data_IF_059060970971
#
_entry.id   IF_059060970971
#
_cell.length_a   1.000
_cell.length_b   1.000
_cell.length_c   1.000
_cell.angle_alpha   90.00
_cell.angle_beta   90.00
_cell.angle_gamma   90.00
#
_symmetry.space_group_name_H-M   'P 1'
#
loop_
_entity.id
_entity.type
_entity.pdbx_description
1 polymer ?
#
# COMPACT_ATOMS: atom_id res chain seq x y z
N UNK A 1 -19.24 -4.54 -23.50
CA UNK A 1 -17.66 -5.06 -23.03
C UNK A 1 -17.45 -5.89 -21.95
N UNK A 2 -16.32 -7.19 -22.05
CA UNK A 2 -16.00 -8.07 -21.11
C UNK A 2 -14.17 -7.82 -21.04
N UNK A 3 -14.32 -7.95 -19.30
CA UNK A 3 -13.12 -8.03 -19.06
C UNK A 3 -12.62 -10.20 -18.50
N UNK A 4 -11.81 -10.42 -19.23
CA UNK A 4 -11.67 -11.74 -18.70
C UNK A 4 -9.86 -11.60 -17.77
N UNK A 5 -9.85 -12.75 -17.22
CA UNK A 5 -8.51 -12.87 -16.43
C UNK A 5 -8.05 -14.14 -17.67
N UNK A 6 -6.37 -14.14 -17.97
CA UNK A 6 -6.33 -15.17 -19.37
C UNK A 6 -5.96 -16.06 -17.90
N UNK A 7 -6.16 -17.55 -18.35
CA UNK A 7 -5.55 -19.19 -18.36
C UNK A 7 -4.49 -19.66 -18.30
N UNK A 8 -4.33 -20.76 -18.24
CA UNK A 8 -2.51 -20.96 -18.84
C UNK A 8 -2.62 -21.04 -20.44
N UNK A 9 -3.93 -21.17 -20.93
CA UNK A 9 -4.01 -21.47 -22.18
C UNK A 9 -3.55 -19.30 -23.43
N UNK A 10 -3.04 -18.81 -22.78
CA UNK A 10 -2.59 -17.71 -23.19
C UNK A 10 -1.32 -17.76 -22.91
N UNK A 11 -0.67 -18.10 -24.57
CA UNK A 11 0.83 -17.91 -24.73
C UNK A 11 1.32 -17.26 -25.37
N UNK A 12 2.27 -16.49 -24.76
CA UNK A 12 2.89 -15.32 -25.54
C UNK A 12 4.45 -15.65 -25.62
N UNK A 13 5.13 -15.62 -26.53
CA UNK A 13 6.72 -15.67 -26.96
C UNK A 13 6.67 -17.41 -26.30
N UNK A 14 6.36 -18.10 -26.45
CA UNK A 14 6.01 -19.55 -26.13
C UNK A 14 5.94 -19.62 -24.40
N UNK A 15 5.45 -18.91 -23.51
CA UNK A 15 5.63 -18.85 -22.14
C UNK A 15 3.88 -18.54 -21.52
N UNK A 16 3.15 -19.38 -20.50
CA UNK A 16 1.57 -18.91 -20.19
C UNK A 16 1.75 -17.90 -19.86
N UNK A 17 1.01 -17.24 -19.77
CA UNK A 17 0.24 -15.90 -18.60
C UNK A 17 -1.11 -15.56 -17.91
N UNK A 18 -0.80 -16.81 -17.18
CA UNK A 18 -2.27 -17.27 -16.43
C UNK A 18 -2.64 -15.43 -15.87
N UNK A 19 -3.81 -15.06 -15.78
CA UNK A 19 -4.01 -14.28 -14.73
C UNK A 19 -3.77 -12.51 -15.61
N UNK A 20 -3.21 -12.54 -16.89
CA UNK A 20 -3.55 -11.36 -17.76
C UNK A 20 -4.46 -10.66 -18.23
N UNK A 21 -4.67 -9.58 -18.00
CA UNK A 21 -5.86 -9.14 -18.61
C UNK A 21 -6.22 -8.80 -20.19
N UNK A 22 -7.36 -10.01 -20.50
CA UNK A 22 -7.67 -9.66 -22.01
C UNK A 22 -9.21 -8.60 -22.12
N UNK A 23 -9.58 -7.36 -22.75
CA UNK A 23 -10.83 -7.19 -23.17
C UNK A 23 -11.19 -7.59 -24.41
N UNK A 24 -12.55 -7.72 -24.36
CA UNK A 24 -13.47 -7.93 -25.52
C UNK A 24 -14.24 -6.74 -25.71
N UNK A 25 -14.75 -6.25 -26.59
CA UNK A 25 -16.19 -6.06 -27.02
C UNK A 25 -17.01 -6.59 -26.46
N UNK A 26 -18.41 -5.78 -26.33
CA UNK A 26 -20.07 -6.70 -26.69
C UNK A 26 -19.92 -7.62 -27.17
N UNK A 27 -19.58 -7.18 -28.84
CA UNK A 27 -19.16 -8.84 -29.57
C UNK A 27 -18.58 -9.81 -29.85
N UNK A 28 -18.27 -9.96 -28.52
CA UNK A 28 -17.02 -10.73 -27.73
C UNK A 28 -15.67 -10.79 -28.51
N UNK A 29 -15.72 -9.94 -29.74
CA UNK A 29 -14.53 -9.75 -30.59
C UNK A 29 -13.45 -8.86 -29.50
N UNK A 30 -11.92 -9.13 -30.05
CA UNK A 30 -10.79 -8.85 -29.34
C UNK A 30 -10.97 -7.32 -29.29
N UNK A 31 -10.50 -6.96 -28.21
CA UNK A 31 -10.32 -5.15 -28.02
C UNK A 31 -8.97 -5.31 -28.76
N UNK A 32 -8.22 -5.38 -29.79
CA UNK A 32 -6.84 -5.27 -30.27
C UNK A 32 -6.45 -3.96 -29.74
N UNK A 33 -6.58 -2.32 -29.74
CA UNK A 33 -5.99 -1.55 -29.52
C UNK A 33 -5.77 -1.82 -27.86
N UNK A 34 -6.86 -1.96 -26.91
CA UNK A 34 -6.33 -2.28 -25.66
C UNK A 34 -5.63 -3.18 -24.97
N UNK A 35 -5.99 -4.44 -25.88
CA UNK A 35 -5.01 -5.70 -25.65
C UNK A 35 -3.78 -5.74 -25.70
N UNK A 36 -3.01 -5.69 -27.25
CA UNK A 36 -1.73 -4.99 -27.53
C UNK A 36 -1.09 -3.73 -26.75
N UNK A 37 -1.63 -3.01 -26.58
CA UNK A 37 -1.01 -1.74 -24.75
C UNK A 37 -1.00 -2.83 -24.02
N UNK A 38 -1.35 -3.27 -23.30
CA UNK A 38 -1.30 -3.84 -22.23
C UNK A 38 -0.09 -5.38 -22.50
N UNK A 39 -0.06 -6.10 -23.49
CA UNK A 39 0.67 -6.80 -24.12
C UNK A 39 1.96 -6.21 -24.10
N UNK A 40 2.36 -4.69 -24.84
CA UNK A 40 3.55 -4.01 -24.32
C UNK A 40 3.92 -3.43 -23.08
N UNK A 41 2.56 -2.67 -22.36
CA UNK A 41 3.12 -1.73 -21.42
C UNK A 41 3.57 -3.21 -20.24
N UNK A 42 2.49 -3.84 -20.23
CA UNK A 42 2.63 -5.24 -18.71
C UNK A 42 3.64 -6.11 -18.92
N UNK A 43 4.17 -6.00 -19.75
CA UNK A 43 5.29 -7.28 -20.10
C UNK A 43 6.97 -6.39 -20.08
N UNK A 44 6.80 -5.39 -20.00
CA UNK A 44 7.89 -4.67 -19.63
C UNK A 44 8.87 -4.91 -18.33
N UNK A 45 10.02 -5.13 -17.93
CA UNK A 45 10.98 -5.57 -17.43
C UNK A 45 10.42 -4.35 -15.82
N UNK A 46 10.29 -3.26 -16.25
CA UNK A 46 10.55 -2.43 -15.27
C UNK A 46 8.89 -2.28 -14.26
N UNK A 47 7.81 -3.26 -14.70
CA UNK A 47 6.28 -3.59 -14.50
C UNK A 47 6.13 -4.80 -14.11
N UNK A 48 6.68 -5.74 -15.05
CA UNK A 48 6.82 -6.99 -14.19
C UNK A 48 6.28 -7.39 -13.15
N UNK A 49 5.48 -7.23 -12.22
CA UNK A 49 4.57 -7.55 -11.20
C UNK A 49 3.16 -7.96 -11.32
N UNK A 50 3.16 -9.03 -11.78
CA UNK A 50 1.67 -9.89 -12.36
C UNK A 50 1.07 -8.64 -11.33
N UNK A 51 1.15 -7.74 -9.80
CA UNK A 51 0.11 -7.31 -9.08
C UNK A 51 -0.48 -6.23 -9.76
N UNK A 52 0.18 -5.71 -10.55
CA UNK A 52 -0.25 -4.83 -11.57
C UNK A 52 -1.44 -4.57 -12.55
N UNK A 53 -1.48 -6.08 -13.27
CA UNK A 53 -1.98 -6.18 -14.03
C UNK A 53 -3.84 -6.28 -13.98
N UNK A 54 -4.12 -6.54 -12.90
CA UNK A 54 -5.61 -5.64 -12.77
C UNK A 54 -6.08 -5.00 -12.67
N UNK A 55 -5.13 -3.67 -12.39
CA UNK A 55 -5.15 -2.58 -12.27
C UNK A 55 -5.20 -1.63 -13.40
N UNK A 56 -4.36 -1.95 -14.27
CA UNK A 56 -4.64 -1.85 -15.13
C UNK A 56 -5.54 -2.36 -16.32
N UNK A 57 -5.74 -3.38 -16.82
CA UNK A 57 -7.12 -4.26 -17.17
C UNK A 57 -8.18 -3.66 -16.96
N UNK A 58 -8.35 -3.12 -15.49
CA UNK A 58 -9.86 -2.45 -14.71
C UNK A 58 -9.60 -1.13 -16.05
N UNK A 59 -8.75 -0.44 -15.66
CA UNK A 59 -8.72 1.03 -15.73
C UNK A 59 -8.80 0.86 -17.30
N UNK A 60 -8.60 0.10 -18.45
CA UNK A 60 -8.74 0.28 -19.79
C UNK A 60 -10.30 -0.06 -19.48
N UNK A 61 -10.49 -0.98 -19.02
CA UNK A 61 -11.83 -1.90 -19.52
C UNK A 61 -13.19 -0.71 -18.73
N UNK A 62 -12.83 0.04 -17.75
CA UNK A 62 -13.85 1.37 -17.65
C UNK A 62 -13.48 2.48 -18.62
N UNK A 63 -12.59 2.81 -19.11
CA UNK A 63 -12.47 3.49 -20.66
C UNK A 63 -12.90 3.15 -21.81
N UNK A 64 -12.89 1.76 -22.07
CA UNK A 64 -13.29 1.65 -23.25
C UNK A 64 -14.92 0.97 -23.06
N UNK A 65 -15.38 0.89 -22.14
CA UNK A 65 -16.53 0.47 -22.03
C UNK A 65 -17.24 2.33 -21.37
N UNK A 66 -16.85 2.91 -21.33
CA UNK A 66 -17.43 4.34 -21.30
C UNK A 66 -17.09 4.95 -22.38
N UNK A 67 -16.58 4.71 -23.32
CA UNK A 67 -16.46 5.28 -25.21
C UNK A 67 -17.55 3.85 -25.68
N UNK A 68 -17.90 3.21 -25.98
CA UNK A 68 -18.59 2.19 -25.93
C UNK A 68 -20.33 3.06 -25.76
N UNK A 69 -20.28 2.81 -24.38
CA UNK A 69 -21.42 3.28 -23.83
C UNK A 69 -22.13 4.78 -24.49
N UNK A 70 -21.35 5.35 -24.66
CA UNK A 70 -21.25 6.90 -25.23
C UNK A 70 -21.11 7.24 -26.70
N UNK A 71 -21.36 6.15 -27.61
CA UNK A 71 -21.05 5.83 -28.58
C UNK A 71 -19.22 7.26 -29.51
N UNK A 72 -18.77 6.92 -28.21
CA UNK A 72 -17.62 7.85 -28.61
C UNK A 72 -16.34 7.30 -29.29
N UNK A 73 -16.10 7.14 -30.48
CA UNK A 73 -14.64 6.83 -31.18
C UNK A 73 -12.65 6.96 -30.12
N UNK A 74 -12.71 6.29 -30.07
CA UNK A 74 -11.29 6.67 -29.25
C UNK A 74 -10.06 6.84 -30.09
N UNK A 75 -10.29 6.79 -31.41
CA UNK A 75 -9.16 7.40 -32.18
C UNK A 75 -8.82 8.84 -32.50
N UNK A 76 -10.96 9.53 -32.07
CA UNK A 76 -11.37 10.79 -32.49
C UNK A 76 -10.92 11.68 -31.79
N UNK A 77 -9.59 12.21 -31.72
CA UNK A 77 -8.53 13.13 -30.68
C UNK A 77 -8.80 14.23 -31.29
N UNK A 78 -9.43 15.07 -32.51
CA UNK A 78 -9.95 15.84 -33.09
C UNK A 78 -11.19 16.72 -32.90
N UNK A 79 -11.98 16.01 -32.31
CA UNK A 79 -13.40 16.20 -32.28
C UNK A 79 -14.19 17.55 -32.51
N UNK A 80 -13.49 18.42 -32.32
CA UNK A 80 -14.14 20.24 -32.40
C UNK A 80 -14.42 20.63 -31.07
N UNK A 81 -14.53 19.45 -30.25
CA UNK A 81 -15.46 19.60 -28.72
C UNK A 81 -14.67 20.32 -27.56
N UNK A 82 -15.31 21.44 -26.92
CA UNK A 82 -14.53 22.24 -26.00
C UNK A 82 -13.84 21.32 -24.87
N UNK A 83 -13.79 19.69 -25.02
CA UNK A 83 -13.73 18.86 -23.63
C UNK A 83 -12.96 17.73 -24.56
N UNK A 84 -11.80 17.46 -24.87
CA UNK A 84 -11.07 16.24 -25.11
C UNK A 84 -12.04 14.74 -24.56
N UNK A 85 -12.05 13.48 -25.39
CA UNK A 85 -12.06 12.61 -25.37
C UNK A 85 -11.94 11.89 -23.24
N UNK A 86 -10.18 12.43 -22.89
CA UNK A 86 -10.11 11.92 -21.89
C UNK A 86 -10.56 12.67 -20.96
N UNK A 87 -10.61 13.98 -20.56
CA UNK A 87 -11.01 14.96 -19.74
C UNK A 87 -12.76 14.59 -19.93
N UNK A 88 -13.42 14.02 -20.78
CA UNK A 88 -14.98 13.80 -20.64
C UNK A 88 -14.95 12.51 -19.69
N UNK A 89 -13.78 11.77 -20.03
CA UNK A 89 -13.77 10.33 -18.86
C UNK A 89 -13.67 11.13 -17.63
N UNK A 90 -12.59 11.59 -17.50
CA UNK A 90 -12.44 12.12 -16.21
C UNK A 90 -13.57 12.51 -15.47
N UNK A 91 -14.56 13.34 -15.82
CA UNK A 91 -15.14 14.18 -15.14
C UNK A 91 -16.96 12.91 -15.07
N UNK A 92 -16.62 12.02 -16.17
CA UNK A 92 -17.79 11.16 -15.99
C UNK A 92 -17.05 10.08 -14.87
N UNK A 93 -15.75 10.02 -14.50
CA UNK A 93 -15.71 8.87 -13.46
C UNK A 93 -15.49 9.79 -12.14
N UNK A 94 -15.49 11.02 -11.79
CA UNK A 94 -15.20 12.09 -10.62
C UNK A 94 -16.78 12.75 -10.26
N UNK A 95 -17.88 12.75 -11.50
CA UNK A 95 -18.90 13.86 -11.23
C UNK A 95 -20.02 12.20 -11.20
N UNK A 96 -19.93 11.40 -12.28
CA UNK A 96 -21.16 10.33 -12.30
C UNK A 96 -20.82 9.02 -11.45
N UNK A 97 -19.80 8.94 -11.96
CA UNK A 97 -19.45 7.49 -11.17
C UNK A 97 -18.80 7.54 -9.88
N UNK A 98 -18.81 9.07 -9.14
CA UNK A 98 -18.38 9.44 -7.62
C UNK A 98 -17.11 9.19 -6.98
N UNK A 99 -16.07 8.44 -8.06
CA UNK A 99 -14.91 8.13 -7.44
C UNK A 99 -13.70 8.75 -6.74
N UNK A 100 -13.06 8.27 -6.02
CA UNK A 100 -12.36 9.00 -5.23
C UNK A 100 -11.27 9.53 -6.39
N UNK A 101 -10.66 10.59 -6.12
CA UNK A 101 -9.65 11.33 -6.77
C UNK A 101 -8.49 10.46 -7.08
N UNK A 102 -7.97 9.84 -6.00
CA UNK A 102 -7.37 8.76 -6.01
C UNK A 102 -7.01 7.53 -7.02
N UNK A 103 -8.66 7.00 -7.27
CA UNK A 103 -8.35 5.95 -8.19
C UNK A 103 -8.97 6.94 -9.92
N UNK A 104 -9.78 7.52 -9.65
CA UNK A 104 -9.48 8.06 -10.84
C UNK A 104 -8.42 8.84 -11.73
N UNK A 105 -7.50 9.22 -10.58
CA UNK A 105 -5.73 9.80 -11.22
C UNK A 105 -5.41 8.38 -11.47
N UNK A 106 -5.34 6.73 -10.92
CA UNK A 106 -4.87 5.98 -11.16
C UNK A 106 -5.57 5.54 -12.50
N UNK A 107 -6.52 5.39 -13.01
CA UNK A 107 -7.42 5.07 -13.89
C UNK A 107 -6.85 5.68 -15.35
N UNK A 108 -7.25 7.01 -15.27
CA UNK A 108 -6.64 8.14 -16.47
C UNK A 108 -4.96 7.62 -16.35
N UNK A 109 -4.06 7.55 -15.37
CA UNK A 109 -3.01 7.32 -15.64
C UNK A 109 -2.45 6.30 -16.59
N UNK A 110 -3.08 5.07 -16.41
CA UNK A 110 -2.97 4.03 -17.70
C UNK A 110 -3.79 4.25 -18.93
N UNK A 111 -5.03 5.15 -18.96
CA UNK A 111 -5.70 5.63 -20.24
C UNK A 111 -4.54 6.12 -20.60
N UNK A 112 -3.41 7.36 -20.10
CA UNK A 112 -2.84 8.04 -20.97
C UNK A 112 -1.68 7.71 -21.34
N UNK A 113 -1.24 6.24 -20.42
CA UNK A 113 -0.04 5.13 -21.04
C UNK A 113 -0.78 4.60 -22.52
N UNK A 114 -2.02 4.31 -22.22
CA UNK A 114 -2.18 4.16 -24.00
C UNK A 114 -2.15 4.58 -25.07
N UNK A 115 -2.77 6.49 -24.59
CA UNK A 115 -3.00 7.10 -25.59
C UNK A 115 -1.18 7.29 -26.27
N UNK A 116 -0.21 7.90 -24.92
CA UNK A 116 0.98 7.52 -25.64
C UNK A 116 1.50 6.78 -26.42
N UNK A 117 1.39 5.46 -26.31
CA UNK A 117 1.24 4.32 -26.96
C UNK A 117 0.92 3.94 -28.44
N UNK A 118 -0.43 4.75 -28.48
CA UNK A 118 -1.42 4.73 -30.01
C UNK A 118 -0.42 5.64 -30.49
N UNK A 119 -0.18 6.84 -29.83
CA UNK A 119 0.19 8.04 -30.90
C UNK A 119 1.81 7.13 -31.19
N UNK A 120 2.95 6.72 -30.78
CA UNK A 120 3.92 5.91 -30.78
C UNK A 120 3.81 4.82 -32.22
N UNK A 121 2.48 4.33 -31.99
CA UNK A 121 1.92 3.36 -33.11
C UNK A 121 1.18 4.09 -34.16
N UNK A 122 1.22 5.29 -34.06
CA UNK A 122 0.24 5.89 -35.50
C UNK A 122 -0.90 5.92 -35.89
N UNK A 123 -1.36 5.27 -33.91
CA UNK A 123 -3.32 5.35 -34.40
C UNK A 123 -3.59 6.49 -34.24
N UNK A 124 -3.18 7.67 -33.76
CA UNK A 124 -3.77 8.79 -33.21
C UNK A 124 -2.54 10.10 -33.84
N UNK A 125 -3.10 10.94 -34.76
CA UNK A 125 -2.34 12.01 -35.12
C UNK A 125 -1.73 12.89 -34.18
N UNK A 126 -2.20 13.14 -32.41
CA UNK A 126 -2.06 13.83 -31.34
C UNK A 126 -2.51 13.19 -30.12
N UNK A 127 -1.81 13.77 -29.10
CA UNK A 127 -2.82 13.08 -27.62
C UNK A 127 -4.12 14.27 -27.20
N UNK A 128 -4.74 13.28 -26.68
CA UNK A 128 -6.49 13.80 -26.66
C UNK A 128 -5.80 14.51 -25.08
N UNK A 129 -5.11 15.26 -24.99
CA UNK A 129 -4.68 16.19 -23.24
C UNK A 129 -2.98 16.79 -23.73
N UNK A 130 -2.96 18.13 -23.10
CA UNK A 130 -1.88 18.62 -22.91
C UNK A 130 -1.05 18.46 -21.68
N UNK A 131 0.35 19.10 -21.56
CA UNK A 131 1.32 19.21 -19.99
C UNK A 131 0.80 20.23 -19.64
N UNK A 132 0.96 20.50 -18.43
CA UNK A 132 0.61 21.98 -17.73
C UNK A 132 1.49 22.04 -16.56
N UNK A 133 2.53 23.14 -16.98
CA UNK A 133 3.49 23.43 -15.81
C UNK A 133 2.98 23.70 -14.43
N UNK A 134 2.26 23.07 -13.58
CA UNK A 134 2.04 22.86 -12.41
C UNK A 134 2.92 23.20 -10.87
N UNK A 135 3.07 24.42 -10.49
CA UNK A 135 3.82 24.97 -8.93
C UNK A 135 3.36 23.62 -8.09
N UNK A 136 4.08 22.80 -7.95
CA UNK A 136 4.10 22.07 -6.83
C UNK A 136 4.57 22.68 -5.81
N UNK A 137 3.65 22.26 -4.50
CA UNK A 137 4.49 23.15 -3.41
C UNK A 137 5.54 22.68 -2.67
N UNK A 138 6.70 23.50 -2.42
CA UNK A 138 7.98 23.45 -2.12
C UNK A 138 7.83 21.91 -1.12
N UNK A 139 8.06 21.39 -0.92
CA UNK A 139 8.19 21.08 0.61
C UNK A 139 8.90 21.82 1.65
N UNK A 140 8.20 22.35 2.53
CA UNK A 140 8.86 23.14 3.37
C UNK A 140 9.38 22.57 4.62
N UNK A 141 10.23 20.67 4.60
CA UNK A 141 10.63 20.21 5.84
C UNK A 141 11.85 20.05 5.02
N UNK A 142 13.08 19.38 5.77
CA UNK A 142 14.09 18.70 5.53
C UNK A 142 14.81 19.21 4.26
N UNK A 143 14.39 18.43 3.41
CA UNK A 143 14.68 17.91 2.04
C UNK A 143 14.41 19.44 1.08
N UNK A 144 14.74 20.35 1.83
CA UNK A 144 13.79 21.74 0.71
C UNK A 144 14.41 22.38 0.01
N UNK A 145 15.69 21.98 -0.07
CA UNK A 145 17.42 22.36 -0.37
C UNK A 145 17.93 21.41 -1.47
N UNK A 146 17.32 20.36 -1.50
CA UNK A 146 17.63 19.57 -2.43
C UNK A 146 17.01 18.66 -3.27
N UNK A 147 15.38 20.08 -3.55
CA UNK A 147 15.13 19.65 -4.71
C UNK A 147 16.01 20.71 -5.87
N UNK A 148 16.66 20.90 -6.88
CA UNK A 148 16.96 21.37 -7.78
C UNK A 148 15.82 21.36 -9.44
N UNK A 149 14.63 21.14 -9.32
CA UNK A 149 13.53 20.79 -10.10
C UNK A 149 12.61 22.54 -10.42
N UNK A 150 13.30 23.52 -9.16
CA UNK A 150 12.39 24.44 -8.85
C UNK A 150 10.89 24.86 -8.73
N UNK A 151 10.78 23.61 -7.62
CA UNK A 151 9.21 23.56 -7.64
C UNK A 151 7.83 23.68 -8.64
N UNK A 152 8.42 23.45 -9.61
CA UNK A 152 7.85 22.98 -11.35
C UNK A 152 7.48 21.04 -11.63
N UNK A 153 6.49 20.77 -12.09
CA UNK A 153 6.51 19.62 -12.50
C UNK A 153 5.48 19.32 -13.54
N UNK A 154 5.87 19.47 -14.68
CA UNK A 154 4.91 18.74 -16.14
C UNK A 154 4.27 17.02 -15.72
N UNK A 155 2.68 18.31 -15.82
CA UNK A 155 1.35 17.31 -15.05
C UNK A 155 0.71 17.27 -16.01
N UNK A 156 0.08 16.01 -16.70
CA UNK A 156 -1.08 16.04 -18.12
C UNK A 156 -2.16 16.78 -17.09
N UNK A 157 -2.60 17.82 -18.34
CA UNK A 157 -3.57 18.53 -17.90
C UNK A 157 -5.21 18.03 -17.34
N UNK A 158 -5.63 16.95 -17.87
CA UNK A 158 -6.59 15.91 -17.45
C UNK A 158 -6.53 15.24 -16.09
N UNK A 159 -5.24 15.25 -15.57
CA UNK A 159 -4.71 14.62 -14.22
C UNK A 159 -5.46 15.67 -12.93
N UNK A 160 -6.52 15.00 -11.77
CA UNK A 160 -7.25 15.34 -10.93
C UNK A 160 -5.78 15.69 -10.18
N UNK A 161 -6.55 17.06 -9.01
CA UNK A 161 -5.17 17.19 -8.26
C UNK A 161 -5.50 16.46 -7.35
N UNK A 162 -3.82 16.45 -7.13
CA UNK A 162 -3.70 15.69 -5.98
C UNK A 162 -3.87 16.25 -4.34
N UNK A 163 -4.91 15.78 -3.76
CA UNK A 163 -4.56 16.03 -2.21
C UNK A 163 -3.94 15.14 -0.95
N UNK A 164 -2.90 15.56 -0.85
CA UNK A 164 -1.99 14.74 0.08
C UNK A 164 -2.99 14.75 1.45
N UNK A 165 -3.43 13.45 1.58
CA UNK A 165 -4.07 13.34 3.02
C UNK A 165 -2.74 12.67 4.02
N UNK A 166 -3.22 13.62 5.03
CA UNK A 166 -2.14 12.65 6.30
C UNK A 166 -2.13 11.53 6.32
N UNK A 167 -1.39 10.36 6.84
CA UNK A 167 -1.45 8.94 6.86
C UNK A 167 -2.84 8.91 8.52
N UNK A 168 -3.58 8.72 8.56
CA UNK A 168 -4.15 8.55 10.11
C UNK A 168 -3.41 7.10 11.11
N UNK A 169 -3.12 7.30 11.84
CA UNK A 169 -2.57 6.54 13.23
C UNK A 169 -3.43 6.17 14.59
N UNK A 170 -3.09 5.15 14.86
CA UNK A 170 -3.82 4.86 16.49
C UNK A 170 -3.11 5.87 17.54
N UNK A 171 -4.15 5.89 18.26
CA UNK A 171 -3.39 6.66 19.68
C UNK A 171 -3.23 5.64 20.20
N UNK A 172 -2.28 5.79 21.94
CA UNK A 172 -2.20 4.29 22.66
C UNK A 172 -3.16 4.14 23.27
N UNK A 173 -4.11 4.71 23.64
CA UNK A 173 -5.67 3.95 23.80
C UNK A 173 -6.22 3.38 22.82
N UNK A 174 -6.40 3.99 21.57
CA UNK A 174 -7.51 3.18 20.64
C UNK A 174 -6.36 2.09 19.91
N UNK A 175 -5.58 1.72 20.55
CA UNK A 175 -4.45 0.75 20.67
C UNK A 175 -4.91 -0.43 21.50
N UNK A 176 -5.15 0.19 22.60
CA UNK A 176 -5.23 -0.84 23.97
C UNK A 176 -6.70 -1.71 23.75
N UNK A 177 -8.11 -0.35 22.98
CA UNK A 177 -8.55 -0.85 23.47
C UNK A 177 -9.04 -1.95 21.83
N UNK A 178 -8.09 -1.79 20.56
CA UNK A 178 -8.17 -2.70 19.25
C UNK A 178 -7.74 -4.08 20.30
N UNK A 179 -6.90 -3.81 21.15
CA UNK A 179 -5.99 -5.39 21.41
C UNK A 179 -6.96 -6.10 22.55
N UNK A 180 -7.79 -5.71 23.49
CA UNK A 180 -9.11 -5.70 24.01
C UNK A 180 -10.07 -7.00 23.34
N UNK A 181 -10.77 -5.91 22.40
CA UNK A 181 -11.44 -6.28 21.51
C UNK A 181 -11.34 -7.42 20.35
N UNK A 182 -9.80 -7.78 20.45
CA UNK A 182 -9.32 -8.86 19.52
C UNK A 182 -9.29 -10.05 20.44
N UNK A 183 -9.89 -10.85 20.95
CA UNK A 183 -10.87 -11.73 21.55
C UNK A 183 -9.93 -13.24 21.38
N UNK A 184 -9.83 -13.38 20.00
CA UNK A 184 -8.93 -14.54 19.09
C UNK A 184 -7.67 -14.52 19.38
N UNK A 185 -6.56 -15.03 20.46
CA UNK A 185 -5.07 -15.00 20.47
C UNK A 185 -4.42 -14.86 19.11
N UNK A 186 -4.84 -15.98 17.92
CA UNK A 186 -3.88 -15.74 16.82
C UNK A 186 -4.55 -14.43 16.06
N UNK A 187 -5.59 -13.90 15.91
CA UNK A 187 -5.45 -12.55 15.70
C UNK A 187 -5.00 -11.19 16.29
N UNK A 188 -5.41 -11.66 17.80
CA UNK A 188 -4.72 -10.33 18.84
C UNK A 188 -2.68 -10.36 18.22
N UNK A 189 -2.31 -11.95 18.14
CA UNK A 189 -0.63 -12.01 18.31
C UNK A 189 -0.90 -11.19 16.85
N UNK A 190 -1.76 -11.79 15.48
CA UNK A 190 -1.50 -10.97 13.94
C UNK A 190 -1.27 -9.28 14.28
N UNK A 191 -2.36 -8.78 14.98
CA UNK A 191 -2.32 -7.06 15.35
C UNK A 191 -1.07 -6.93 16.23
N UNK A 192 -0.41 -7.19 17.03
CA UNK A 192 0.80 -6.92 18.20
C UNK A 192 1.87 -7.73 17.15
N UNK A 193 1.39 -8.04 16.01
CA UNK A 193 3.14 -7.82 15.29
C UNK A 193 3.03 -6.58 14.27
N UNK A 194 1.72 -6.49 13.76
CA UNK A 194 1.96 -5.43 12.61
C UNK A 194 2.22 -3.68 13.52
N UNK A 195 1.99 -4.29 14.90
CA UNK A 195 2.09 -2.63 16.00
C UNK A 195 3.53 -3.06 16.47
N UNK A 196 3.94 -3.70 16.74
CA UNK A 196 5.40 -3.81 16.87
C UNK A 196 6.43 -3.65 16.09
N UNK A 197 6.66 -4.21 14.76
CA UNK A 197 7.04 -4.19 13.72
C UNK A 197 6.78 -2.96 12.33
N UNK A 198 6.06 -3.15 12.08
CA UNK A 198 5.63 -2.06 11.18
C UNK A 198 5.32 -2.84 9.47
N UNK A 199 5.44 -3.88 9.93
CA UNK A 199 5.19 -5.34 8.82
C UNK A 199 4.08 -4.92 7.54
N UNK A 200 4.55 -4.64 6.38
CA UNK A 200 3.30 -4.83 5.33
C UNK A 200 2.12 -5.92 5.39
N UNK A 201 0.70 -6.19 5.21
CA UNK A 201 0.38 -7.33 5.39
C UNK A 201 0.71 -8.15 4.67
N UNK A 202 1.05 -8.67 3.85
CA UNK A 202 2.08 -9.82 2.96
C UNK A 202 3.27 -10.13 4.14
N UNK A 203 3.45 -8.86 4.22
CA UNK A 203 4.98 -9.85 5.11
C UNK A 203 4.19 -10.15 6.46
N UNK A 204 3.07 -9.68 6.84
CA UNK A 204 2.56 -10.28 8.40
C UNK A 204 2.53 -11.89 7.81
N UNK A 205 1.10 -12.20 6.74
CA UNK A 205 1.09 -13.42 6.18
C UNK A 205 2.14 -14.43 6.07
N UNK A 206 3.06 -13.79 5.30
CA UNK A 206 4.12 -14.67 4.92
C UNK A 206 5.23 -15.09 6.62
N UNK A 207 5.18 -14.31 7.45
CA UNK A 207 6.02 -14.06 8.82
C UNK A 207 6.63 -15.44 8.89
N UNK A 208 7.66 -15.68 8.44
CA UNK A 208 8.40 -17.59 9.48
C UNK A 208 8.03 -17.65 10.53
N UNK A 209 8.12 -18.78 10.70
CA UNK A 209 7.71 -19.56 12.27
C UNK A 209 9.01 -19.82 12.77
N UNK A 210 10.43 -20.06 11.75
CA UNK A 210 11.65 -20.01 11.89
C UNK A 210 12.73 -19.21 12.64
N UNK A 211 11.59 -17.61 12.00
CA UNK A 211 12.62 -16.32 12.99
C UNK A 211 11.60 -16.32 14.49
N UNK A 212 11.01 -17.28 14.99
CA UNK A 212 10.65 -16.95 16.19
C UNK A 212 11.30 -18.43 17.17
N UNK A 213 12.07 -17.47 18.15
CA UNK A 213 12.86 -18.55 18.62
C UNK A 213 12.81 -17.99 20.46
N UNK A 214 13.43 -18.58 21.36
CA UNK A 214 13.22 -18.60 23.06
C UNK A 214 14.19 -17.46 22.91
N UNK A 215 14.36 -16.29 22.67
CA UNK A 215 15.85 -15.17 22.95
C UNK A 215 16.61 -15.83 24.71
N UNK A 216 16.17 -16.05 25.67
CA UNK A 216 16.96 -16.55 26.55
C UNK A 216 17.63 -17.44 26.39
N UNK A 217 17.18 -19.20 25.64
CA UNK A 217 18.06 -20.29 25.35
C UNK A 217 18.65 -20.34 24.27
N UNK A 218 18.47 -19.13 23.55
CA UNK A 218 19.43 -18.26 22.21
C UNK A 218 20.68 -17.77 22.85
N UNK A 219 20.54 -17.29 23.91
CA UNK A 219 21.74 -16.83 24.56
C UNK A 219 21.57 -15.04 24.59
N UNK A 220 20.63 -14.50 23.80
CA UNK A 220 20.57 -13.34 23.21
C UNK A 220 19.80 -12.33 24.81
N UNK A 221 20.83 -11.30 24.94
CA UNK A 221 20.51 -10.65 26.32
C UNK A 221 20.47 -9.59 25.53
N UNK A 222 20.61 -9.08 24.23
CA UNK A 222 19.98 -7.54 23.75
C UNK A 222 18.96 -7.08 23.85
N UNK A 223 18.45 -6.06 24.23
CA UNK A 223 17.03 -5.67 24.68
C UNK A 223 15.94 -5.46 23.09
N UNK A 224 16.88 -5.44 22.26
CA UNK A 224 16.22 -5.19 20.68
C UNK A 224 17.23 -6.66 19.73
N UNK A 225 16.53 -7.78 19.66
CA UNK A 225 16.83 -8.23 18.47
C UNK A 225 16.99 -8.41 17.22
N UNK A 226 17.65 -8.36 15.87
CA UNK A 226 18.00 -8.51 14.87
C UNK A 226 17.01 -9.44 14.20
N UNK A 227 16.43 -9.35 13.48
CA UNK A 227 15.50 -10.34 12.71
C UNK A 227 15.92 -9.99 10.85
N UNK A 228 16.33 -10.69 10.28
CA UNK A 228 16.75 -10.60 8.85
C UNK A 228 15.11 -11.21 8.31
N UNK A 229 14.44 -10.25 7.35
CA UNK A 229 13.58 -10.89 6.63
C UNK A 229 14.62 -10.67 4.86
N UNK A 230 14.10 -12.05 4.54
CA UNK A 230 14.84 -12.68 3.48
C UNK A 230 14.05 -13.71 2.57
N UNK A 231 13.75 -12.89 1.42
CA UNK A 231 12.65 -13.93 0.32
C UNK A 231 13.50 -15.22 0.16
N UNK A 232 14.78 -14.95 -0.25
CA UNK A 232 15.71 -16.43 -0.35
C UNK A 232 16.17 -17.09 0.51
N UNK A 233 15.75 -17.08 1.72
CA UNK A 233 16.63 -18.08 3.35
C UNK A 233 15.32 -19.27 2.85
N UNK A 234 14.85 -19.40 2.39
CA UNK A 234 13.68 -20.89 2.03
C UNK A 234 12.65 -21.42 2.81
N UNK A 235 12.66 -19.72 3.78
CA UNK A 235 11.25 -20.21 4.81
C UNK A 235 10.32 -19.47 4.70
N UNK A 236 10.04 -18.87 3.36
CA UNK A 236 8.91 -18.78 2.94
C UNK A 236 8.49 -17.06 2.95
N UNK A 237 9.47 -16.02 3.49
CA UNK A 237 9.15 -14.87 4.47
C UNK A 237 8.98 -14.08 2.57
N UNK A 238 8.32 -13.52 2.58
CA UNK A 238 7.85 -12.41 1.02
C UNK A 238 7.63 -10.72 1.56
N UNK A 239 9.11 -10.02 0.54
CA UNK A 239 9.12 -8.62 0.79
C UNK A 239 8.55 -7.86 -0.62
N UNK A 240 9.03 -6.88 -0.07
CA UNK A 240 8.44 -5.93 -1.41
C UNK A 240 9.18 -5.98 -2.41
N UNK A 241 9.22 -6.10 -3.97
CA UNK A 241 10.28 -6.68 -4.65
C UNK A 241 11.48 -7.78 -4.56
N UNK A 242 10.78 -8.46 -3.42
CA UNK A 242 12.04 -9.32 -3.44
C UNK A 242 13.16 -8.96 -2.47
N UNK A 243 13.62 -7.69 -2.14
CA UNK A 243 14.61 -7.36 -1.06
C UNK A 243 14.79 -7.75 0.23
N UNK A 244 15.70 -8.18 0.70
CA UNK A 244 16.10 -8.43 2.21
C UNK A 244 16.21 -7.26 2.94
N UNK A 245 15.50 -7.33 4.39
CA UNK A 245 15.83 -6.09 4.82
C UNK A 245 15.45 -6.73 7.08
N UNK A 246 16.33 -6.17 7.88
CA UNK A 246 16.68 -5.95 8.87
C UNK A 246 15.65 -5.28 9.23
N UNK A 247 14.44 -6.36 10.41
CA UNK A 247 13.89 -5.48 11.42
C UNK A 247 14.40 -5.86 12.71
N UNK A 248 14.45 -4.56 13.78
CA UNK A 248 14.50 -5.17 15.35
C UNK A 248 13.39 -5.17 15.94
N UNK A 249 13.17 -6.44 16.33
CA UNK A 249 12.08 -6.82 17.26
C UNK A 249 12.70 -6.78 19.28
N UNK A 250 12.24 -6.21 19.82
CA UNK A 250 12.00 -6.22 21.27
C UNK A 250 12.22 -7.51 21.75
N UNK A 251 12.87 -8.32 22.65
CA UNK A 251 13.34 -9.19 23.08
C UNK A 251 12.17 -9.15 24.02
N UNK A 252 11.25 -9.06 24.86
CA UNK A 252 10.03 -9.29 24.98
C UNK A 252 9.01 -9.73 24.25
N UNK A 253 9.11 -8.85 23.20
CA UNK A 253 7.73 -9.43 22.56
C UNK A 253 8.24 -10.59 21.92
N UNK A 254 9.69 -11.04 21.18
CA UNK A 254 10.07 -12.39 20.54
C UNK A 254 9.83 -13.38 21.62
N UNK A 255 9.91 -13.03 23.36
CA UNK A 255 10.08 -14.39 24.05
C UNK A 255 7.81 -14.33 23.59
N UNK A 256 7.23 -13.63 23.99
CA UNK A 256 5.53 -13.13 23.46
C UNK A 256 5.68 -14.42 22.10
N UNK A 257 5.73 -13.85 21.22
CA UNK A 257 5.69 -14.58 19.62
C UNK A 257 6.50 -16.10 20.09
N UNK A 258 7.34 -16.78 20.98
CA UNK A 258 7.89 -17.88 20.70
C UNK A 258 6.74 -18.92 22.15
N UNK A 259 6.34 -17.37 23.20
CA UNK A 259 5.35 -18.20 23.80
C UNK A 259 3.49 -18.89 23.01
N UNK A 260 3.34 -17.66 22.39
CA UNK A 260 2.13 -17.97 21.39
C UNK A 260 2.80 -19.19 20.56
N UNK A 261 3.77 -19.46 19.71
CA UNK A 261 4.18 -20.66 19.22
C UNK A 261 3.75 -21.94 19.67
N UNK A 262 4.75 -21.65 20.83
CA UNK A 262 4.56 -23.09 21.89
C UNK A 262 2.65 -23.08 22.27
N UNK A 263 2.35 -22.42 23.11
CA UNK A 263 0.95 -22.66 23.57
C UNK A 263 -0.11 -22.64 22.99
N UNK A 264 -0.14 -21.68 22.01
CA UNK A 264 -1.31 -21.13 21.29
C UNK A 264 -1.40 -21.99 19.45
N UNK A 265 -0.66 -22.06 18.74
CA UNK A 265 -0.20 -21.61 17.09
C UNK A 265 -0.60 -23.74 17.47
N UNK A 266 -0.40 -24.43 18.17
CA UNK A 266 -0.22 -25.68 18.03
C UNK A 266 -2.26 -25.97 17.74
N UNK A 267 -3.17 -25.17 18.08
CA UNK A 267 -4.27 -25.29 18.38
C UNK A 267 -4.68 -25.73 16.31
N UNK A 268 -3.97 -24.13 16.23
CA UNK A 268 -4.44 -24.52 14.43
C UNK A 268 -3.66 -25.32 13.76
N UNK A 269 -2.34 -25.78 14.07
CA UNK A 269 -1.26 -26.44 13.45
C UNK A 269 -1.51 -27.84 13.50
N UNK A 270 -2.62 -28.55 14.07
CA UNK A 270 -3.03 -29.73 14.53
C UNK A 270 -3.88 -30.00 13.22
N UNK A 271 -5.04 -28.76 12.83
CA UNK A 271 -5.82 -28.95 12.11
C UNK A 271 -5.64 -29.42 10.55
N UNK A 272 -4.09 -29.47 10.36
CA UNK A 272 -3.78 -29.87 8.85
C UNK A 272 -2.53 -30.85 9.43
N UNK A 273 -2.81 -31.65 8.39
CA UNK A 273 -1.82 -32.78 7.95
C UNK A 273 -0.38 -32.89 7.45
N UNK A 274 -0.48 -30.85 6.99
CA UNK A 274 1.45 -30.63 6.57
C UNK A 274 1.83 -29.62 7.85
N UNK A 275 3.08 -29.72 8.02
CA UNK A 275 3.54 -28.47 8.70
C UNK A 275 3.97 -27.31 7.81
N UNK A 276 3.29 -26.11 7.90
CA UNK A 276 3.66 -24.93 7.19
C UNK A 276 4.54 -23.98 7.95
N UNK A 277 5.02 -23.46 7.42
CA UNK A 277 6.41 -23.05 7.56
C UNK A 277 5.82 -21.05 7.82
N UNK A 278 4.81 -21.06 7.74
CA UNK A 278 4.66 -19.81 8.19
C UNK A 278 4.17 -19.62 9.89
N UNK A 279 4.19 -18.46 10.70
CA UNK A 279 4.04 -18.13 11.62
C UNK A 279 2.73 -18.09 12.22
N UNK A 280 1.81 -17.43 11.06
CA UNK A 280 0.18 -17.44 11.34
C UNK A 280 -0.21 -18.49 10.25
N UNK A 281 -1.39 -19.27 10.76
CA UNK A 281 -2.47 -20.22 9.88
C UNK A 281 -3.74 -19.78 10.10
N UNK A 282 -4.59 -20.08 9.14
CA UNK A 282 -5.96 -19.17 9.56
C UNK A 282 -6.46 -20.92 10.30
N UNK A 283 -7.97 -20.77 10.31
CA UNK A 283 -9.02 -21.20 10.90
C UNK A 283 -9.37 -22.79 10.55
N UNK A 284 -8.65 -22.95 8.95
CA UNK A 284 -8.43 -24.54 8.86
C UNK A 284 -6.95 -25.25 9.39
N UNK A 285 -6.17 -24.27 9.95
CA UNK A 285 -4.97 -24.80 9.92
C UNK A 285 -3.97 -24.33 8.61
N UNK A 286 -4.33 -23.77 7.64
CA UNK A 286 -3.89 -23.27 6.83
C UNK A 286 -2.81 -22.34 6.28
N UNK A 287 -1.96 -21.77 5.90
CA UNK A 287 -1.74 -19.98 5.61
C UNK A 287 -2.15 -19.13 5.17
N UNK A 288 -2.63 -18.25 6.07
CA UNK A 288 -3.11 -17.28 5.06
C UNK A 288 -2.84 -16.43 3.45
N UNK A 289 -3.64 -16.62 2.73
CA UNK A 289 -3.07 -16.11 1.36
C UNK A 289 -2.14 -15.20 1.21
N UNK A 290 -1.10 -15.17 0.37
CA UNK A 290 -0.04 -14.63 0.29
C UNK A 290 0.24 -13.15 0.26
N UNK A 291 -1.28 -12.63 -0.46
CA UNK A 291 -1.75 -11.00 -0.47
C UNK A 291 -2.23 -10.32 0.92
N UNK A 292 -2.07 -10.97 1.77
CA UNK A 292 -2.82 -10.35 3.14
C UNK A 292 -4.06 -9.97 3.25
N UNK A 293 -4.79 -10.68 2.09
CA UNK A 293 -6.39 -9.62 2.32
C UNK A 293 -7.33 -10.10 3.46
N UNK A 294 -6.68 -11.56 3.97
CA UNK A 294 -8.32 -12.18 5.23
C UNK A 294 -7.45 -11.51 6.17
N UNK A 295 -5.82 -11.22 6.07
CA UNK A 295 -5.22 -10.53 7.76
C UNK A 295 -6.07 -8.63 7.61
N UNK A 296 -6.12 -8.33 6.24
CA UNK A 296 -6.69 -6.70 6.04
C UNK A 296 -8.40 -7.19 6.94
N UNK A 297 -9.10 -7.91 6.43
CA UNK A 297 -10.22 -8.37 6.64
C UNK A 297 -10.40 -8.58 8.31
N UNK A 298 -9.76 -9.24 8.72
CA UNK A 298 -9.28 -9.77 10.21
C UNK A 298 -9.15 -8.03 11.02
N UNK A 299 -8.22 -7.55 10.65
CA UNK A 299 -8.17 -6.02 11.09
C UNK A 299 -9.26 -5.30 11.36
N UNK A 300 -9.96 -5.14 9.95
CA UNK A 300 -11.15 -4.72 9.94
C UNK A 300 -11.94 -4.59 10.64
N UNK A 301 -12.83 -6.27 10.95
CA UNK A 301 -13.79 -6.36 11.92
C UNK A 301 -13.40 -6.09 13.26
N UNK A 302 -12.24 -6.32 13.65
CA UNK A 302 -11.75 -6.21 14.93
C UNK A 302 -12.11 -4.81 14.45
N UNK A 303 -11.34 -3.45 14.35
CA UNK A 303 -11.84 -2.34 14.21
C UNK A 303 -13.29 -2.17 14.26
N UNK A 304 -13.84 -2.92 13.70
CA UNK A 304 -15.53 -2.25 13.63
C UNK A 304 -15.62 -2.22 15.11
N UNK A 305 -15.70 -4.07 15.90
CA UNK A 305 -16.00 -4.35 17.16
C UNK A 305 -15.56 -3.62 18.22
N UNK A 306 -14.21 -2.63 17.76
CA UNK A 306 -13.93 -1.58 18.66
C UNK A 306 -14.24 -0.24 18.39
N UNK A 307 -15.34 0.25 17.75
CA UNK A 307 -15.38 1.40 16.74
C UNK A 307 -14.57 2.39 16.53
N UNK A 308 -13.58 1.41 16.00
CA UNK A 308 -11.83 2.30 15.54
C UNK A 308 -11.77 1.81 13.74
N UNK A 309 -11.92 2.89 12.90
CA UNK A 309 -11.22 2.81 11.73
C UNK A 309 -10.24 2.07 10.89
N UNK A 310 -9.40 1.17 11.67
CA UNK A 310 -8.25 0.94 10.96
C UNK A 310 -8.44 -0.46 10.28
N UNK A 311 -6.91 -0.35 9.41
CA UNK A 311 -6.56 -1.12 8.31
C UNK A 311 -5.33 -1.54 8.94
N UNK A 312 -4.60 -2.90 7.93
CA UNK A 312 -3.53 -3.11 8.47
C UNK A 312 -2.27 -1.95 7.91
N UNK A 313 -2.12 -1.14 7.14
CA UNK A 313 -1.66 0.25 6.34
C UNK A 313 -1.62 1.01 7.85
N UNK A 314 -2.76 1.12 8.78
CA UNK A 314 -2.27 1.77 9.38
C UNK A 314 -1.98 1.28 10.98
N UNK A 315 -1.59 0.18 11.37
CA UNK A 315 -1.21 -0.29 12.24
C UNK A 315 0.43 -0.19 11.88
N UNK A 316 0.96 -0.71 10.31
CA UNK A 316 2.31 0.26 10.24
C UNK A 316 2.09 1.46 10.00
N UNK A 317 1.47 2.12 9.78
CA UNK A 317 1.34 4.24 10.21
C UNK A 317 2.16 3.91 11.74
N UNK A 318 1.05 3.69 12.64
CA UNK A 318 0.85 3.83 14.23
C UNK A 318 2.22 3.20 14.84
N UNK A 319 3.26 2.22 14.40
CA UNK A 319 4.48 1.91 14.51
C UNK A 319 5.30 2.90 13.74
N UNK A 320 5.31 3.19 12.97
CA UNK A 320 6.21 4.72 12.69
C UNK A 320 6.17 5.80 13.13
N UNK A 321 5.16 6.38 13.82
CA UNK A 321 4.57 7.53 13.99
C UNK A 321 5.22 7.23 15.47
N UNK A 322 4.73 5.99 16.17
CA UNK A 322 5.23 5.91 17.47
C UNK A 322 6.72 6.10 17.62
N UNK A 323 6.75 5.13 17.18
CA UNK A 323 8.87 4.78 17.09
C UNK A 323 9.67 6.26 16.76
N UNK A 324 8.99 6.72 15.61
CA UNK A 324 9.52 8.45 15.63
C UNK A 324 9.59 9.50 16.59
N UNK A 325 8.56 9.62 17.36
CA UNK A 325 8.25 10.29 18.59
C UNK A 325 9.22 9.73 19.63
N UNK A 326 9.13 8.33 19.77
CA UNK A 326 10.07 8.40 20.68
C UNK A 326 11.63 8.40 20.86
N UNK A 327 12.01 7.52 19.53
CA UNK A 327 13.38 8.11 19.18
C UNK A 327 13.45 9.49 19.42
N UNK A 328 12.71 10.33 18.81
CA UNK A 328 13.24 12.26 18.97
C UNK A 328 13.59 12.37 20.17
N UNK A 329 12.26 11.99 21.39
CA UNK A 329 12.24 12.03 23.01
C UNK A 329 13.37 11.57 22.98
N UNK A 330 13.82 10.48 23.11
CA UNK A 330 15.03 9.92 23.93
C UNK A 330 16.68 10.68 23.41
N UNK A 331 16.63 10.91 22.66
CA UNK A 331 17.87 11.48 22.11
C UNK A 331 18.70 9.87 21.54
N UNK A 332 18.55 9.42 20.49
CA UNK A 332 19.31 8.29 20.22
C UNK A 332 20.11 9.18 19.35
N UNK A 333 21.81 8.19 19.48
CA UNK A 333 22.72 8.33 18.54
C UNK A 333 22.30 7.86 17.04
N UNK A 334 20.52 7.49 16.71
CA UNK A 334 20.53 7.05 15.38
C UNK A 334 19.94 8.56 15.31
N UNK A 335 20.35 8.45 13.71
CA UNK A 335 19.12 9.25 12.86
C UNK A 335 17.50 8.58 13.14
N UNK A 336 16.95 9.21 13.22
CA UNK A 336 15.45 8.54 14.11
C UNK A 336 14.35 8.42 12.80
N UNK A 337 14.80 9.00 11.48
CA UNK A 337 13.95 9.16 10.41
C UNK A 337 14.46 7.93 9.05
N UNK A 338 15.99 7.90 9.26
CA UNK A 338 16.41 6.65 8.70
C UNK A 338 16.26 5.15 9.44
N UNK A 339 16.57 5.23 10.76
CA UNK A 339 16.13 4.11 11.82
C UNK A 339 14.72 3.42 10.83
N UNK A 340 13.90 4.51 11.12
CA UNK A 340 12.29 4.33 10.60
C UNK A 340 11.75 3.68 9.11
N UNK A 341 12.94 4.34 7.98
CA UNK A 341 12.71 4.13 6.61
C UNK A 341 13.61 2.69 7.08
N UNK A 342 14.53 2.19 7.57
CA UNK A 342 14.98 0.98 7.00
C UNK A 342 13.88 -0.05 7.79
N UNK A 343 13.51 -0.17 8.95
CA UNK A 343 12.78 -0.82 9.76
C UNK A 343 11.62 -1.62 8.79
N UNK A 344 10.87 0.01 8.32
CA UNK A 344 9.77 -0.05 7.18
C UNK A 344 10.00 -0.96 5.97
N UNK A 345 11.16 -0.44 5.42
CA UNK A 345 11.94 -0.89 3.90
C UNK A 345 11.03 -0.23 3.12
N UNK A 346 11.06 1.39 3.43
CA UNK A 346 10.91 1.99 2.17
C UNK A 346 12.27 2.72 1.41
N UNK A 347 12.12 2.19 0.20
CA UNK A 347 12.55 2.91 -0.74
C UNK A 347 13.56 4.28 -1.19
N UNK A 348 12.42 4.85 -0.98
CA UNK A 348 12.49 6.36 -0.68
C UNK A 348 12.82 7.31 0.47
N UNK A 349 13.55 8.09 1.32
CA UNK A 349 13.20 8.71 2.63
C UNK A 349 11.84 9.82 2.34
N UNK A 350 11.64 9.69 1.49
CA UNK A 350 10.78 10.99 1.11
C UNK A 350 9.34 10.45 1.45
N UNK A 351 9.04 9.00 1.38
CA UNK A 351 7.91 8.32 1.89
C UNK A 351 8.23 8.26 3.23
N UNK A 352 8.79 8.10 3.82
CA UNK A 352 8.73 7.92 5.52
C UNK A 352 8.99 9.84 6.00
N UNK A 353 8.88 10.45 5.26
CA UNK A 353 9.22 12.02 5.94
C UNK A 353 7.86 12.86 5.94
N UNK A 354 6.59 11.86 5.20
CA UNK A 354 5.12 11.85 5.80
C UNK A 354 4.46 11.99 7.38
N UNK A 355 5.50 10.85 7.75
CA UNK A 355 5.66 10.76 9.33
C UNK A 355 5.92 11.82 10.45
N UNK A 356 7.33 12.94 10.18
CA UNK A 356 7.69 14.02 10.52
C UNK A 356 6.60 15.17 10.79
N UNK A 357 5.39 15.27 9.84
CA UNK A 357 4.02 16.35 9.81
C UNK A 357 3.29 15.52 10.98
N UNK A 358 3.20 14.28 11.27
CA UNK A 358 2.36 14.26 12.10
C UNK A 358 2.94 13.84 13.32
N UNK A 359 4.33 13.89 13.51
CA UNK A 359 4.62 14.49 14.89
C UNK A 359 4.91 15.58 15.03
N UNK A 360 4.58 16.51 14.14
CA UNK A 360 4.88 18.09 14.51
C UNK A 360 3.38 18.62 14.87
N UNK A 361 2.70 18.14 14.25
CA UNK A 361 1.16 18.18 14.65
C UNK A 361 0.82 17.74 16.05
N UNK A 362 1.51 16.50 16.44
CA UNK A 362 1.35 16.36 17.77
C UNK A 362 1.87 16.96 18.89
N UNK A 363 3.35 17.60 18.22
CA UNK A 363 3.54 18.81 19.13
C UNK A 363 2.63 19.74 19.48
N UNK A 364 2.39 20.50 18.39
CA UNK A 364 1.33 21.75 17.83
C UNK A 364 0.51 21.40 19.35
N UNK A 365 -0.49 20.45 19.65
CA UNK A 365 -1.41 19.82 19.87
C UNK A 365 -0.97 20.28 20.94
N UNK A 366 0.12 19.48 21.38
CA UNK A 366 0.69 19.48 23.41
C UNK A 366 0.41 20.69 23.96
N UNK A 367 1.19 21.91 22.84
CA UNK A 367 1.43 23.04 23.18
C UNK A 367 0.25 23.84 23.65
N UNK A 368 -0.91 23.72 22.79
CA UNK A 368 -2.30 24.10 22.53
C UNK A 368 -3.21 23.51 23.89
N UNK A 369 -3.25 22.10 23.84
CA UNK A 369 -3.87 21.72 25.40
C UNK A 369 -2.91 22.22 26.66
N UNK A 370 -1.77 22.49 27.13
CA UNK A 370 -0.98 22.87 27.99
C UNK A 370 -1.48 24.28 27.84
N UNK A 371 -1.48 25.64 26.85
CA UNK A 371 -2.18 26.93 26.68
C UNK A 371 -3.39 26.59 27.43
N UNK A 372 -4.53 25.64 26.55
CA UNK A 372 -5.97 25.73 27.55
C UNK A 372 -6.10 25.74 28.89
N UNK A 373 -5.39 24.40 29.28
CA UNK A 373 -5.30 24.31 30.75
C UNK A 373 -4.87 25.34 31.96
N UNK A 374 -3.51 26.08 31.16
CA UNK A 374 -3.09 27.03 31.79
C UNK A 374 -4.22 28.37 31.82
N UNK A 375 -5.11 28.15 30.96
CA UNK A 375 -6.14 29.62 30.61
C UNK A 375 -7.38 28.97 31.62
N UNK A 376 -7.59 27.99 31.47
CA UNK A 376 -8.50 27.20 32.47
C UNK A 376 -8.83 27.93 33.87
N UNK A 377 -7.36 27.66 33.95
CA UNK A 377 -6.66 27.63 35.66
C UNK A 377 -6.50 29.25 35.67
N UNK A 378 -6.81 30.26 34.66
CA UNK A 378 -6.39 31.98 35.04
C UNK A 378 -8.24 32.29 34.99
N UNK A 379 -9.20 31.72 33.98
CA UNK A 379 -10.63 31.38 34.13
C UNK A 379 -11.31 32.02 35.49
N UNK A 380 -10.95 31.02 36.58
CA UNK A 380 -11.31 30.46 38.19
C UNK A 380 -11.31 31.36 38.91
N UNK A 381 -10.50 33.03 38.87
CA UNK A 381 -10.51 33.56 39.73
C UNK A 381 -11.75 35.29 39.75
#
# INVERSE_FOLDING_TARGET
MELLWATESLVIGGRPYPGFPLLLWDTMDSCVPANEFMRYFLLRGAIGSRKSWPSTGRALYDFFSFLQAHDLAWRDVERGEDKSVVAGYRDYCLVECQLARSTTRQRLHYVCKFYEYAQQQGWVSRLPFGYEERKVRRSTGFLAHVNASGGKAMVNDVMPRQHRVLPKFLSMDEIKVLLEKAENPHHRMIIRLGLRTGLRRAEIASFPLAYVFDPDKAGRHERNIRVRLDPHDGHGMRTKGSKPRDIFISRRFLADLHRYVVQVRGERASLSRTQHKSLFLNQSGEPYADDGKRIERIVREIGKRADIKVHTHMLRHTYATHTLVALQRNGSSLEPLVFVQRQLGHSSIQTTMVYLHLVNELADNAVLAYDDELSDDLGAV
#
